data_IF_576869890827
#
_entry.id   IF_576869890827
#
_cell.length_a   1.000
_cell.length_b   1.000
_cell.length_c   1.000
_cell.angle_alpha   90.00
_cell.angle_beta   90.00
_cell.angle_gamma   90.00
#
_symmetry.space_group_name_H-M   'P 1'
#
loop_
_entity.id
_entity.type
_entity.pdbx_description
1 polymer ?
#
# COMPACT_ATOMS: atom_id res chain seq x y z
N UNK A 1 16.01 54.44 27.94
CA UNK A 1 16.40 54.82 26.49
C UNK A 1 18.21 54.75 26.31
N UNK A 2 19.05 53.44 26.10
CA UNK A 2 18.49 52.69 24.91
C UNK A 2 19.00 51.20 25.49
N UNK A 3 18.30 50.44 25.57
CA UNK A 3 18.49 48.76 25.64
C UNK A 3 18.77 48.45 24.57
N UNK A 4 19.11 46.62 24.41
CA UNK A 4 19.18 45.94 22.86
C UNK A 4 20.15 45.91 22.01
N UNK A 5 21.01 45.14 22.26
CA UNK A 5 21.40 44.57 21.26
C UNK A 5 22.32 42.89 21.79
N UNK A 6 21.13 42.16 22.23
CA UNK A 6 21.94 41.33 22.92
C UNK A 6 22.01 40.24 21.56
N UNK A 7 23.59 39.56 21.09
CA UNK A 7 24.11 39.15 20.12
C UNK A 7 23.43 37.71 20.15
N UNK A 8 22.55 37.38 19.50
CA UNK A 8 21.31 36.14 19.44
C UNK A 8 22.33 35.46 18.22
N UNK A 9 23.76 34.79 18.60
CA UNK A 9 23.81 33.98 17.68
C UNK A 9 23.62 32.89 17.89
N UNK A 10 22.43 31.86 17.92
CA UNK A 10 21.56 30.97 17.67
C UNK A 10 21.23 30.85 16.62
N UNK A 11 22.34 30.69 15.98
CA UNK A 11 21.94 29.72 14.56
C UNK A 11 22.32 27.90 14.87
N UNK A 12 21.27 28.10 15.84
CA UNK A 12 20.84 26.76 16.48
C UNK A 12 20.02 25.97 15.26
N UNK A 13 20.66 24.43 15.00
CA UNK A 13 19.93 23.82 14.56
C UNK A 13 18.38 23.57 14.25
N UNK A 14 18.50 24.42 12.89
CA UNK A 14 17.32 24.41 11.38
C UNK A 14 18.00 22.99 10.70
N UNK A 15 19.22 22.76 10.50
CA UNK A 15 18.79 21.71 9.33
C UNK A 15 18.77 20.42 10.04
N UNK A 16 17.49 20.08 10.36
CA UNK A 16 16.58 18.87 10.49
C UNK A 16 15.14 19.18 10.24
N UNK A 17 14.93 20.42 9.69
CA UNK A 17 12.93 20.30 9.26
C UNK A 17 12.90 19.61 8.23
N UNK A 18 13.41 18.48 8.13
CA UNK A 18 13.26 17.38 6.83
C UNK A 18 12.23 16.14 6.86
N UNK A 19 11.36 16.20 7.78
CA UNK A 19 10.45 14.92 8.50
C UNK A 19 9.52 15.35 9.23
N UNK A 20 8.84 16.16 8.99
CA UNK A 20 7.52 16.34 10.03
C UNK A 20 6.06 16.93 9.17
N UNK A 21 6.38 16.97 7.78
CA UNK A 21 5.64 16.84 6.49
C UNK A 21 4.63 15.95 6.78
N UNK A 22 3.77 15.05 8.20
CA UNK A 22 2.73 14.30 7.24
C UNK A 22 2.85 12.83 6.89
N UNK A 23 2.54 11.89 8.34
CA UNK A 23 2.75 10.48 7.53
C UNK A 23 2.13 10.30 6.04
N UNK A 24 2.85 10.00 4.92
CA UNK A 24 1.69 9.47 3.82
C UNK A 24 1.86 7.85 3.82
N UNK A 25 0.88 7.70 3.35
CA UNK A 25 0.70 5.80 3.01
C UNK A 25 0.24 5.73 1.56
N UNK A 26 1.07 4.35 0.97
CA UNK A 26 0.73 3.98 -0.44
C UNK A 26 -0.92 3.74 -0.72
N UNK A 27 -1.51 4.27 -1.36
CA UNK A 27 -2.97 3.54 -1.64
C UNK A 27 -2.75 2.08 -2.22
N UNK A 28 -3.49 1.19 -1.79
CA UNK A 28 -3.27 0.05 -1.77
C UNK A 28 -3.89 -0.55 -3.26
N UNK A 29 -4.63 0.19 -4.11
CA UNK A 29 -5.01 0.38 -5.59
C UNK A 29 -4.52 0.62 -6.63
N UNK A 30 -3.80 1.86 -6.17
CA UNK A 30 -2.85 3.01 -7.35
C UNK A 30 -1.47 2.90 -7.13
N UNK A 31 -1.34 2.82 -5.31
CA UNK A 31 0.03 3.14 -5.12
C UNK A 31 0.43 4.92 -4.99
N UNK A 32 -0.21 5.18 -5.31
CA UNK A 32 0.11 6.77 -4.94
C UNK A 32 0.07 6.88 -3.40
N UNK A 33 1.24 8.40 -3.20
CA UNK A 33 1.65 8.59 -1.71
C UNK A 33 0.25 9.49 -1.21
N UNK A 34 -0.80 9.26 -0.42
CA UNK A 34 -1.73 10.01 0.47
C UNK A 34 -1.80 9.75 1.88
N UNK A 35 -2.00 11.41 2.17
CA UNK A 35 -1.91 11.80 3.73
C UNK A 35 -2.58 9.87 4.54
N UNK A 36 -1.97 9.84 5.28
CA UNK A 36 -2.85 9.00 6.10
C UNK A 36 -4.49 9.53 7.05
N UNK A 37 -4.56 10.75 6.79
CA UNK A 37 -5.72 10.85 7.25
C UNK A 37 -6.65 11.04 6.15
N UNK A 38 -6.54 10.91 4.94
CA UNK A 38 -7.48 11.21 3.79
C UNK A 38 -8.49 9.56 4.19
N UNK A 39 -9.69 10.00 3.97
CA UNK A 39 -10.19 9.26 3.97
C UNK A 39 -10.89 8.58 2.07
N UNK A 40 -10.36 9.27 1.35
CA UNK A 40 -10.00 9.15 0.17
C UNK A 40 -9.18 9.29 -0.61
N UNK A 41 -8.73 8.34 -1.46
CA UNK A 41 -7.28 8.64 -2.70
C UNK A 41 -7.78 9.81 -3.57
N UNK A 42 -7.00 10.56 -3.57
CA UNK A 42 -7.54 11.66 -4.56
C UNK A 42 -6.70 11.19 -5.41
N UNK A 43 -6.45 10.47 -6.52
CA UNK A 43 -5.94 10.13 -7.54
C UNK A 43 -6.80 8.65 -7.95
N UNK A 44 -7.03 8.04 -7.36
CA UNK A 44 -8.34 6.90 -7.97
C UNK A 44 -9.74 6.76 -7.41
N UNK A 45 -9.92 7.54 -6.58
CA UNK A 45 -10.62 7.13 -5.43
C UNK A 45 -11.23 6.41 -4.78
N UNK A 46 -10.14 5.25 -4.50
CA UNK A 46 -10.20 4.34 -3.87
C UNK A 46 -10.04 4.28 -2.28
N UNK A 47 -11.61 3.57 -1.43
CA UNK A 47 -11.41 4.75 0.13
C UNK A 47 -10.19 3.69 0.95
N UNK A 48 -9.69 4.50 1.64
CA UNK A 48 -8.69 4.25 2.55
C UNK A 48 -9.54 4.23 4.09
N UNK A 49 -9.17 2.96 4.36
CA UNK A 49 -9.81 2.86 5.66
C UNK A 49 -9.03 3.00 6.96
N UNK A 50 -9.32 3.94 7.91
CA UNK A 50 -8.20 4.78 9.17
C UNK A 50 -8.00 3.49 9.94
N UNK A 51 -6.52 2.80 10.04
CA UNK A 51 -6.35 1.34 10.30
C UNK A 51 -6.08 0.24 9.26
N UNK A 52 -6.40 0.61 7.79
CA UNK A 52 -6.40 -0.60 7.05
C UNK A 52 -4.76 -0.98 6.59
N UNK A 53 -3.91 -0.95 7.82
CA UNK A 53 -2.24 -1.52 7.42
C UNK A 53 -1.83 -0.38 7.20
N UNK A 54 -1.57 0.79 8.08
CA UNK A 54 0.27 1.41 8.01
C UNK A 54 0.97 0.43 8.19
N UNK A 55 2.37 -0.48 7.46
CA UNK A 55 3.18 -1.33 7.69
C UNK A 55 2.61 -2.65 7.79
N UNK A 56 1.97 -3.01 6.90
CA UNK A 56 1.99 -4.11 6.32
C UNK A 56 2.42 -4.83 5.06
N UNK A 57 3.85 -4.39 5.34
CA UNK A 57 4.64 -5.07 4.25
C UNK A 57 4.33 -6.28 3.28
N UNK A 58 4.11 -6.63 2.59
CA UNK A 58 3.67 -7.77 1.21
C UNK A 58 4.60 -7.23 0.51
N UNK A 59 6.39 -7.59 1.01
CA UNK A 59 7.15 -7.10 -0.61
C UNK A 59 6.39 -8.03 -2.01
N UNK A 60 5.96 -7.55 -2.57
CA UNK A 60 5.51 -7.25 -4.37
C UNK A 60 6.35 -8.84 -5.25
N UNK A 61 7.41 -9.32 -4.22
CA UNK A 61 7.93 -10.24 -4.87
C UNK A 61 6.92 -11.61 -4.24
N UNK A 62 5.90 -11.37 -3.32
CA UNK A 62 5.79 -12.19 -3.02
C UNK A 62 4.73 -12.81 -3.81
N UNK A 63 4.15 -13.74 -4.24
CA UNK A 63 2.88 -14.93 -4.64
C UNK A 63 1.42 -14.42 -4.43
N UNK A 64 1.60 -13.03 -4.04
CA UNK A 64 0.34 -12.49 -2.70
C UNK A 64 -0.70 -11.62 -4.26
N UNK A 65 0.32 -10.98 -4.88
CA UNK A 65 -0.58 -9.74 -5.50
C UNK A 65 -1.08 -10.53 -7.16
N UNK A 66 -0.12 -11.19 -7.49
CA UNK A 66 -0.51 -11.88 -8.88
C UNK A 66 -1.82 -12.74 -8.85
N UNK A 67 -2.31 -13.01 -7.64
CA UNK A 67 -3.15 -13.91 -8.08
C UNK A 67 -5.02 -13.46 -8.28
N UNK A 68 -5.17 -12.13 -8.54
CA UNK A 68 -6.63 -11.71 -8.26
C UNK A 68 -6.53 -11.47 -10.09
N UNK A 69 -5.51 -11.21 -11.09
CA UNK A 69 -5.62 -11.64 -12.77
C UNK A 69 -5.31 -12.21 -13.40
N UNK A 70 -4.58 -12.98 -12.87
CA UNK A 70 -4.00 -14.01 -13.87
C UNK A 70 -4.39 -15.33 -13.64
N UNK A 71 -5.34 -15.54 -13.26
CA UNK A 71 -5.76 -17.26 -12.58
C UNK A 71 -7.37 -17.63 -12.62
N UNK A 72 -8.25 -17.21 -13.69
CA UNK A 72 -9.34 -18.04 -14.55
C UNK A 72 -8.82 -19.51 -15.16
N UNK A 73 -8.16 -18.81 -15.85
CA UNK A 73 -7.59 -20.40 -16.98
C UNK A 73 -7.10 -21.21 -16.49
N UNK A 74 -5.87 -21.00 -15.63
CA UNK A 74 -5.17 -22.86 -14.90
C UNK A 74 -5.99 -22.99 -13.49
N UNK A 75 -6.99 -22.40 -12.99
CA UNK A 75 -8.10 -22.76 -12.04
C UNK A 75 -9.16 -23.56 -12.84
N UNK A 76 -9.73 -22.96 -14.28
CA UNK A 76 -10.49 -24.29 -15.15
C UNK A 76 -9.58 -25.22 -15.73
N UNK A 77 -8.73 -25.11 -16.18
CA UNK A 77 -7.40 -26.10 -16.25
C UNK A 77 -7.53 -27.26 -15.23
N UNK A 78 -7.42 -26.58 -13.74
CA UNK A 78 -7.20 -27.70 -13.09
C UNK A 78 -8.42 -28.44 -12.62
N UNK A 79 -9.42 -27.67 -12.72
CA UNK A 79 -10.55 -28.07 -12.54
C UNK A 79 -10.93 -29.34 -13.85
N UNK A 80 -11.20 -28.72 -15.26
CA UNK A 80 -11.25 -29.81 -15.88
C UNK A 80 -10.68 -30.71 -16.03
N UNK A 81 -9.34 -31.30 -15.79
CA UNK A 81 -8.59 -32.51 -15.07
C UNK A 81 -9.27 -33.19 -14.57
N UNK A 82 -9.56 -32.73 -13.11
CA UNK A 82 -10.33 -33.12 -12.24
C UNK A 82 -11.79 -33.17 -12.53
N UNK A 83 -12.30 -33.02 -13.21
CA UNK A 83 -13.70 -33.39 -13.58
C UNK A 83 -13.90 -34.84 -14.45
N UNK A 84 -12.65 -34.81 -15.34
CA UNK A 84 -12.22 -35.96 -16.42
C UNK A 84 -11.64 -36.94 -15.82
N UNK A 85 -10.96 -36.96 -14.43
CA UNK A 85 -10.21 -38.20 -13.89
C UNK A 85 -11.85 -39.19 -13.17
N UNK A 86 -12.99 -38.03 -12.55
CA UNK A 86 -14.26 -38.19 -11.90
C UNK A 86 -14.96 -39.16 -13.22
N UNK A 87 -15.34 -38.48 -13.96
CA UNK A 87 -15.85 -39.16 -15.08
C UNK A 87 -15.64 -40.37 -15.39
N UNK A 88 -14.21 -40.42 -15.75
CA UNK A 88 -13.78 -41.74 -16.20
C UNK A 88 -14.08 -43.10 -15.48
N UNK A 89 -13.58 -42.20 -14.08
CA UNK A 89 -14.09 -43.63 -12.81
C UNK A 89 -15.41 -44.11 -12.96
N UNK A 90 -16.17 -42.83 -13.09
CA UNK A 90 -17.87 -43.41 -12.82
C UNK A 90 -18.44 -44.18 -14.06
N UNK A 91 -17.35 -43.74 -15.00
CA UNK A 91 -18.27 -44.57 -16.01
C UNK A 91 -17.28 -46.01 -16.47
N UNK A 92 -16.26 -46.40 -15.50
CA UNK A 92 -15.72 -47.77 -15.55
C UNK A 92 -16.24 -48.79 -14.15
#
# INVERSE_FOLDING_TARGET
MDDDESDWDDEDDLEDLDDDGGETIPCPDCGADVYEEADVCPVCGCYLYRGGVAGGGYPWWSFGGALREWSPLWLLLGMAGVLATLFVLMAS
#
